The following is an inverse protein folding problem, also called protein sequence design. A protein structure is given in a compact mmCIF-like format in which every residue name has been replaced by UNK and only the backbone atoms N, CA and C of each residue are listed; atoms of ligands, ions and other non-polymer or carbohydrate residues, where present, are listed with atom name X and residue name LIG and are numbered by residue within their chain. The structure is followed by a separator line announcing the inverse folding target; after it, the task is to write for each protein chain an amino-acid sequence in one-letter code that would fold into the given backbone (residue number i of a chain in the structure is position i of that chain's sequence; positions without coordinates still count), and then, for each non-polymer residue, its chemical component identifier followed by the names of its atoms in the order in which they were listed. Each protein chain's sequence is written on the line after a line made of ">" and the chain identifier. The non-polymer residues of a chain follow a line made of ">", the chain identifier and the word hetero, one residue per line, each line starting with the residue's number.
data_IF_954925369306
#
_entry.id   IF_954925369306
#
_cell.length_a   1.000
_cell.length_b   1.000
_cell.length_c   1.000
_cell.angle_alpha   90.00
_cell.angle_beta   90.00
_cell.angle_gamma   90.00
#
_symmetry.space_group_name_H-M   'P 1'
#
loop_
_entity.id
_entity.type
_entity.pdbx_description
1 polymer ?
#
# COMPACT_ATOMS: atom_id res chain seq x y z
N UNK A 1 9.14 19.42 42.58
CA UNK A 1 8.87 20.11 41.52
C UNK A 1 9.94 20.05 41.05
N UNK A 2 10.98 19.43 39.41
CA UNK A 2 11.23 19.60 38.36
C UNK A 2 10.83 19.11 37.23
N UNK A 3 10.00 20.30 36.38
CA UNK A 3 9.35 20.14 34.92
C UNK A 3 10.05 19.97 34.24
N UNK A 4 10.00 18.60 33.64
CA UNK A 4 11.29 18.53 31.91
C UNK A 4 9.87 18.91 31.36
N UNK A 5 10.65 20.11 30.51
CA UNK A 5 10.20 20.85 29.42
C UNK A 5 10.43 19.74 27.80
N UNK A 6 9.46 19.18 27.88
CA UNK A 6 8.66 18.32 26.36
C UNK A 6 9.64 19.48 25.44
N UNK A 7 10.64 19.08 24.51
CA UNK A 7 11.32 19.97 23.49
C UNK A 7 10.03 18.99 22.55
N UNK A 8 10.06 19.97 21.60
CA UNK A 8 8.70 19.90 20.35
C UNK A 8 9.84 18.95 19.25
N UNK A 9 9.34 17.53 19.03
CA UNK A 9 9.58 17.02 18.19
C UNK A 9 9.69 18.07 17.01
N UNK A 10 10.85 17.10 16.20
CA UNK A 10 11.55 17.89 14.93
C UNK A 10 10.69 16.78 13.95
N UNK A 11 9.24 17.69 13.40
CA UNK A 11 8.53 17.22 12.17
C UNK A 11 9.46 16.80 11.27
N UNK A 12 9.13 15.13 11.00
CA UNK A 12 9.68 14.31 10.21
C UNK A 12 9.17 14.73 8.67
N UNK A 13 10.59 15.67 8.12
CA UNK A 13 9.70 15.34 6.46
C UNK A 13 8.97 14.03 5.97
N UNK A 14 7.95 13.90 6.06
CA UNK A 14 6.59 12.97 5.17
C UNK A 14 7.60 13.52 3.74
N UNK A 15 7.56 12.78 3.00
CA UNK A 15 7.82 12.61 1.58
C UNK A 15 6.00 13.36 1.25
N UNK A 16 5.76 13.86 0.73
CA UNK A 16 4.80 14.53 0.02
C UNK A 16 4.19 13.40 -0.90
N UNK A 17 3.11 12.69 -0.05
CA UNK A 17 2.67 11.46 -1.50
C UNK A 17 2.39 12.28 -2.59
N UNK A 18 1.80 12.17 -3.64
CA UNK A 18 1.34 12.18 -4.36
C UNK A 18 -0.50 12.28 -4.10
N UNK A 19 -1.17 13.57 -4.06
CA UNK A 19 -1.72 14.40 -2.99
C UNK A 19 -3.11 13.74 -3.60
N UNK A 20 -3.55 12.45 -3.35
CA UNK A 20 -4.49 12.01 -4.28
C UNK A 20 -4.57 11.30 -5.54
N UNK A 21 -5.35 11.31 -6.44
CA UNK A 21 -5.35 11.06 -7.90
C UNK A 21 -5.16 12.04 -8.74
N UNK A 22 -5.59 13.01 -8.48
CA UNK A 22 -4.86 14.04 -9.48
C UNK A 22 -3.17 14.56 -9.17
N UNK A 23 -2.76 14.05 -7.88
CA UNK A 23 -1.09 14.06 -7.72
C UNK A 23 -0.80 12.87 -8.29
N UNK A 24 -1.33 11.67 -8.46
CA UNK A 24 -0.90 10.71 -9.55
C UNK A 24 -0.55 10.53 -10.48
N UNK A 25 -1.92 11.22 -11.32
CA UNK A 25 -2.07 11.95 -12.53
C UNK A 25 -0.96 12.88 -13.06
N UNK A 26 -0.84 13.94 -11.89
CA UNK A 26 0.00 14.88 -12.64
C UNK A 26 1.50 14.14 -12.43
N UNK A 27 2.17 13.88 -11.66
CA UNK A 27 2.98 12.92 -11.51
C UNK A 27 3.50 11.83 -12.73
N UNK A 28 2.75 11.31 -13.39
CA UNK A 28 2.75 10.44 -14.53
C UNK A 28 3.03 11.53 -15.70
N UNK A 29 1.80 12.17 -15.55
CA UNK A 29 2.36 13.47 -17.11
C UNK A 29 3.64 13.61 -16.80
N UNK A 30 4.26 14.68 -15.53
CA UNK A 30 5.22 14.82 -15.44
C UNK A 30 6.76 14.12 -16.20
N UNK A 31 6.52 12.98 -15.92
CA UNK A 31 7.52 12.17 -16.03
C UNK A 31 7.38 11.20 -17.31
N UNK A 32 6.57 11.50 -17.81
CA UNK A 32 6.34 10.99 -19.49
C UNK A 32 6.52 12.10 -20.08
N UNK A 33 6.13 13.83 -19.64
CA UNK A 33 6.91 14.59 -20.24
C UNK A 33 8.25 15.20 -20.29
N UNK A 34 8.96 14.49 -19.36
CA UNK A 34 10.48 14.57 -18.84
C UNK A 34 10.81 13.47 -20.08
N UNK A 35 10.46 12.26 -20.30
CA UNK A 35 11.24 11.60 -21.21
C UNK A 35 10.57 12.00 -22.75
N UNK A 36 9.44 12.43 -22.71
CA UNK A 36 9.06 13.13 -24.45
C UNK A 36 10.14 14.05 -24.61
N UNK A 37 10.56 15.24 -23.89
CA UNK A 37 11.44 16.69 -23.61
C UNK A 37 12.99 15.53 -24.35
N UNK A 38 13.06 14.38 -23.44
CA UNK A 38 14.63 14.13 -23.50
C UNK A 38 15.04 13.40 -25.51
N UNK A 39 13.74 12.61 -25.50
CA UNK A 39 13.63 11.93 -26.76
C UNK A 39 13.51 12.92 -27.90
N UNK A 40 12.69 14.22 -28.05
CA UNK A 40 12.78 15.47 -29.11
C UNK A 40 14.17 16.09 -29.02
N UNK A 41 15.01 15.64 -27.87
CA UNK A 41 16.14 16.60 -27.88
C UNK A 41 17.44 15.39 -28.39
N UNK A 42 17.04 14.30 -28.94
CA UNK A 42 17.78 13.29 -29.45
C UNK A 42 18.47 12.84 -27.67
N UNK A 43 18.33 13.05 -27.23
CA UNK A 43 18.32 12.43 -25.52
C UNK A 43 18.28 11.09 -25.23
N UNK A 44 19.14 10.16 -24.93
CA UNK A 44 18.45 8.99 -24.82
C UNK A 44 17.28 8.97 -23.19
N UNK A 45 16.11 8.48 -23.01
CA UNK A 45 15.04 8.68 -22.68
C UNK A 45 15.58 7.33 -20.97
N UNK A 46 15.71 8.04 -19.39
CA UNK A 46 15.82 7.29 -18.85
C UNK A 46 14.87 7.33 -17.82
N UNK A 47 14.35 6.43 -16.68
CA UNK A 47 13.44 6.78 -15.61
C UNK A 47 14.80 6.58 -14.87
N UNK A 48 14.59 7.28 -13.54
CA UNK A 48 15.52 7.55 -12.46
C UNK A 48 14.46 6.83 -10.81
N UNK A 49 14.90 5.40 -10.80
CA UNK A 49 14.02 4.43 -9.65
C UNK A 49 14.90 4.55 -8.85
N UNK A 50 14.64 4.64 -7.38
CA UNK A 50 15.02 4.29 -6.20
C UNK A 50 15.06 2.65 -6.38
N UNK A 51 16.34 2.63 -5.42
CA UNK A 51 16.73 1.14 -5.19
C UNK A 51 15.89 0.23 -4.20
N UNK A 52 15.04 -0.87 -4.45
CA UNK A 52 14.60 -1.18 -3.55
C UNK A 52 14.65 -2.71 -2.67
N UNK A 53 16.20 -2.41 -2.46
CA UNK A 53 17.12 -3.88 -1.85
C UNK A 53 17.49 -2.90 -0.25
N UNK A 54 17.57 -4.28 0.18
CA UNK A 54 17.61 -4.28 1.75
C UNK A 54 19.07 -3.23 2.39
N UNK A 55 20.09 -3.24 1.17
CA UNK A 55 21.13 -2.49 1.21
C UNK A 55 20.69 -0.98 1.05
N UNK A 56 19.78 -0.62 0.75
CA UNK A 56 19.32 0.63 0.53
C UNK A 56 18.54 0.98 1.55
N UNK A 57 18.27 0.52 2.53
CA UNK A 57 17.26 0.61 3.59
C UNK A 57 17.81 1.24 4.87
N UNK A 58 17.62 1.72 5.39
CA UNK A 58 18.14 2.96 6.92
C UNK A 58 17.06 3.15 7.66
N UNK A 59 17.28 2.77 8.74
CA UNK A 59 16.67 2.58 9.95
C UNK A 59 16.53 4.16 10.71
N UNK A 60 15.57 4.57 10.58
CA UNK A 60 15.62 5.66 11.06
C UNK A 60 15.21 5.99 12.50
N UNK A 61 16.02 6.18 13.39
CA UNK A 61 15.78 6.10 14.97
C UNK A 61 14.59 7.14 15.40
N UNK A 62 14.30 8.45 14.93
CA UNK A 62 13.87 9.13 15.37
C UNK A 62 12.30 8.72 15.31
N UNK A 63 12.16 8.40 14.11
CA UNK A 63 10.64 7.99 13.69
C UNK A 63 10.29 6.28 13.52
N UNK A 64 11.43 5.94 14.19
CA UNK A 64 11.73 4.15 14.57
C UNK A 64 10.80 3.19 13.25
N UNK A 65 10.97 3.75 12.11
CA UNK A 65 10.85 3.10 10.91
C UNK A 65 11.98 3.17 9.82
N UNK A 66 11.92 2.14 8.66
CA UNK A 66 12.65 1.81 7.75
C UNK A 66 12.45 2.79 6.54
N UNK A 67 13.55 4.02 6.03
CA UNK A 67 13.48 4.48 5.55
C UNK A 67 14.13 3.87 3.60
N UNK A 68 13.65 4.36 2.82
CA UNK A 68 14.16 3.68 1.50
C UNK A 68 15.83 5.05 1.51
N UNK A 69 16.90 4.82 1.34
CA UNK A 69 17.84 5.57 1.25
C UNK A 69 18.13 5.99 -0.09
N UNK A 70 19.22 6.82 -0.44
CA UNK A 70 19.40 7.75 -1.77
C UNK A 70 19.61 7.30 -2.78
N UNK A 71 20.13 5.96 -2.57
CA UNK A 71 20.22 4.79 -4.11
C UNK A 71 19.61 4.40 -5.31
N UNK A 72 19.79 5.26 -6.03
CA UNK A 72 18.75 5.07 -7.78
C UNK A 72 19.77 4.41 -8.79
N UNK A 73 18.63 3.36 -8.65
CA UNK A 73 18.77 3.15 -10.51
C UNK A 73 18.39 3.47 -11.73
N UNK A 74 19.24 4.00 -12.84
CA UNK A 74 18.78 4.50 -14.16
C UNK A 74 18.33 3.39 -14.62
N UNK A 75 17.10 3.61 -15.46
CA UNK A 75 16.65 2.70 -16.36
C UNK A 75 16.71 3.06 -17.97
N UNK A 76 17.71 2.67 -18.60
CA UNK A 76 17.28 3.44 -20.10
C UNK A 76 16.72 2.27 -21.05
N UNK A 77 16.47 3.42 -22.23
CA UNK A 77 15.59 3.00 -23.45
C UNK A 77 16.47 1.74 -24.23
N UNK A 78 18.03 2.43 -24.36
CA UNK A 78 18.62 1.86 -25.73
C UNK A 78 19.76 0.94 -25.04
N UNK A 79 19.67 -0.09 -23.70
CA UNK A 79 20.41 -1.06 -23.22
C UNK A 79 19.53 -2.02 -23.08
N UNK A 80 20.41 -2.71 -23.85
CA UNK A 80 19.47 -4.00 -24.61
C UNK A 80 18.68 -4.94 -23.28
N UNK A 81 19.47 -4.73 -21.85
CA UNK A 81 19.00 -5.48 -21.18
C UNK A 81 17.87 -4.90 -19.86
N UNK A 82 17.56 -3.37 -20.26
CA UNK A 82 16.48 -2.52 -19.94
C UNK A 82 15.54 -2.25 -20.08
N UNK A 83 15.34 -2.07 -21.66
CA UNK A 83 14.30 -1.84 -22.67
C UNK A 83 12.84 -2.52 -23.01
N UNK A 84 13.20 -3.26 -22.26
CA UNK A 84 12.04 -4.39 -22.11
C UNK A 84 11.54 -3.65 -20.99
N UNK A 85 12.12 -3.76 -19.69
CA UNK A 85 11.77 -3.11 -18.31
C UNK A 85 11.51 -1.65 -18.74
N UNK A 86 11.75 -0.84 -19.59
CA UNK A 86 11.40 0.31 -19.69
C UNK A 86 10.33 0.67 -20.35
N UNK A 87 9.86 -0.30 -21.61
CA UNK A 87 8.70 -0.55 -22.12
C UNK A 87 7.36 -0.65 -21.01
N UNK A 88 7.77 -1.52 -20.47
CA UNK A 88 6.80 -2.35 -19.41
C UNK A 88 6.85 -1.22 -18.40
N UNK A 89 7.45 -0.51 -17.96
CA UNK A 89 7.12 0.65 -17.54
C UNK A 89 6.52 1.75 -17.73
N UNK A 90 6.34 1.86 -19.07
CA UNK A 90 5.58 3.40 -19.85
C UNK A 90 4.38 2.20 -19.84
N UNK A 91 4.06 1.13 -20.28
CA UNK A 91 2.77 0.49 -20.34
C UNK A 91 2.09 0.54 -19.13
N UNK A 92 2.58 -0.06 -18.05
CA UNK A 92 1.82 0.56 -16.93
C UNK A 92 1.74 1.55 -16.27
N UNK A 93 1.94 2.56 -16.64
CA UNK A 93 2.01 4.35 -16.84
C UNK A 93 0.39 4.47 -17.45
N UNK A 94 0.54 4.21 -18.18
CA UNK A 94 -0.45 4.39 -19.55
C UNK A 94 -1.51 3.84 -19.07
N UNK A 95 -1.32 2.45 -18.76
CA UNK A 95 -2.78 1.77 -17.77
C UNK A 95 -3.11 2.41 -16.53
N UNK A 96 -2.35 2.80 -15.90
CA UNK A 96 -2.83 3.77 -14.69
C UNK A 96 -3.68 4.76 -15.11
N UNK A 97 -3.04 5.44 -15.86
CA UNK A 97 -3.56 6.71 -16.45
C UNK A 97 -4.83 6.31 -16.48
N UNK A 98 -5.23 5.02 -17.15
CA UNK A 98 -6.63 5.07 -18.37
C UNK A 98 -7.33 5.23 -17.01
N UNK A 99 -6.81 4.40 -16.06
CA UNK A 99 -7.61 3.69 -14.59
C UNK A 99 -8.35 4.51 -13.88
N UNK A 100 -7.09 6.47 -13.70
CA UNK A 100 -7.87 7.59 -13.19
C UNK A 100 -8.33 7.84 -14.34
N UNK A 101 -8.21 8.16 -15.23
CA UNK A 101 -9.41 9.10 -16.22
C UNK A 101 -11.10 8.50 -16.52
N UNK A 102 -11.15 7.11 -16.18
CA UNK A 102 -11.95 5.89 -16.24
C UNK A 102 -12.68 6.10 -14.88
N UNK A 103 -12.09 6.67 -13.28
CA UNK A 103 -12.78 6.16 -12.49
C UNK A 103 -12.57 4.86 -12.48
N UNK A 104 -11.48 3.81 -12.36
CA UNK A 104 -11.90 2.50 -11.84
C UNK A 104 -10.65 1.87 -11.27
N UNK A 105 -10.96 0.84 -10.93
CA UNK A 105 -10.06 0.13 -10.43
C UNK A 105 -9.79 -1.25 -10.43
N UNK A 106 -8.67 -1.82 -10.41
CA UNK A 106 -8.26 -3.08 -11.35
C UNK A 106 -7.35 -4.16 -10.28
N UNK A 107 -7.66 -5.09 -10.36
CA UNK A 107 -6.82 -6.49 -9.50
C UNK A 107 -5.17 -6.45 -10.08
N UNK A 108 -4.25 -6.79 -9.23
CA UNK A 108 -3.08 -7.14 -9.82
C UNK A 108 -3.24 -7.94 -11.01
N UNK A 109 -3.73 -9.00 -11.14
CA UNK A 109 -4.04 -9.99 -12.09
C UNK A 109 -4.37 -9.47 -13.30
N UNK A 110 -5.72 -8.27 -13.18
CA UNK A 110 -6.53 -7.60 -14.22
C UNK A 110 -5.48 -6.42 -14.64
N UNK A 111 -4.20 -6.03 -13.97
CA UNK A 111 -3.35 -5.03 -14.42
C UNK A 111 -2.33 -5.64 -15.42
N UNK A 112 -1.95 -7.12 -15.06
CA UNK A 112 -1.13 -8.05 -15.76
C UNK A 112 -1.70 -8.50 -16.85
N UNK A 113 -2.45 -8.93 -17.05
CA UNK A 113 -3.68 -9.03 -18.24
C UNK A 113 -3.66 -7.96 -18.94
N UNK A 114 -4.20 -6.33 -18.55
CA UNK A 114 -4.28 -5.62 -18.89
C UNK A 114 -2.86 -4.93 -20.13
N UNK A 115 -1.70 -5.27 -18.71
CA UNK A 115 -0.62 -4.84 -20.22
C UNK A 115 -0.13 -5.91 -21.49
N UNK A 116 -0.94 -7.37 -20.83
CA UNK A 116 -0.27 -8.53 -21.79
C UNK A 116 -0.92 -8.58 -23.13
N UNK A 117 -0.29 -7.97 -23.95
CA UNK A 117 -0.10 -8.19 -25.31
C UNK A 117 1.34 -8.36 -26.27
N UNK A 118 1.08 -9.21 -27.34
CA UNK A 118 2.01 -9.23 -28.11
C UNK A 118 2.71 -8.34 -28.89
N UNK A 119 4.27 -8.17 -28.87
CA UNK A 119 4.67 -6.86 -29.35
C UNK A 119 4.71 -7.14 -30.92
N UNK A 120 3.78 -5.78 -31.29
CA UNK A 120 3.99 -6.04 -32.86
C UNK A 120 5.31 -6.25 -33.81
N UNK A 121 5.48 -7.12 -34.61
CA UNK A 121 6.45 -7.71 -35.20
C UNK A 121 7.31 -8.63 -34.36
N UNK A 122 7.28 -8.90 -33.27
CA UNK A 122 7.81 -10.03 -32.61
C UNK A 122 6.90 -11.13 -31.97
N UNK A 123 7.62 -12.38 -31.54
CA UNK A 123 6.79 -13.13 -30.38
C UNK A 123 6.52 -13.77 -29.74
N UNK A 124 7.07 -12.55 -29.13
CA UNK A 124 6.90 -11.84 -27.83
C UNK A 124 6.18 -11.08 -27.18
N UNK A 125 5.66 -11.77 -26.16
CA UNK A 125 4.98 -10.66 -24.92
C UNK A 125 5.33 -9.49 -23.90
N UNK A 126 4.82 -8.90 -23.76
CA UNK A 126 4.95 -7.64 -22.86
C UNK A 126 5.46 -7.66 -21.79
N UNK A 127 4.68 -8.75 -21.25
CA UNK A 127 4.97 -9.85 -19.43
C UNK A 127 5.24 -11.32 -19.54
N UNK A 128 5.92 -11.86 -19.21
CA UNK A 128 6.52 -13.11 -19.11
C UNK A 128 5.08 -13.88 -17.92
N UNK A 129 4.95 -13.17 -16.94
CA UNK A 129 4.53 -13.64 -15.80
C UNK A 129 3.56 -12.45 -14.84
N UNK A 130 2.84 -12.59 -13.76
CA UNK A 130 2.70 -11.76 -12.67
C UNK A 130 3.67 -11.14 -11.84
N UNK A 131 4.42 -11.90 -11.64
CA UNK A 131 5.47 -11.27 -11.01
C UNK A 131 6.67 -10.34 -11.09
N UNK A 132 6.47 -10.23 -12.77
CA UNK A 132 7.33 -9.31 -13.70
C UNK A 132 6.51 -7.74 -13.30
N UNK A 133 5.16 -8.35 -13.93
CA UNK A 133 4.02 -6.92 -13.97
C UNK A 133 4.35 -6.39 -12.33
N UNK A 134 3.95 -7.30 -11.55
CA UNK A 134 3.87 -6.79 -9.87
C UNK A 134 5.19 -5.89 -9.54
N UNK A 135 6.78 -6.26 -10.23
CA UNK A 135 7.60 -5.71 -9.97
C UNK A 135 7.57 -4.49 -10.70
N UNK A 136 7.27 -4.69 -11.87
CA UNK A 136 7.00 -3.17 -12.18
C UNK A 136 6.27 -1.99 -11.95
N UNK A 137 5.08 -2.42 -11.53
CA UNK A 137 4.51 -1.31 -10.87
C UNK A 137 4.75 -1.34 -9.16
N UNK A 138 5.59 -2.01 -8.73
CA UNK A 138 6.27 -1.49 -7.07
C UNK A 138 7.45 -0.29 -7.66
N UNK A 139 8.31 -0.90 -8.94
CA UNK A 139 8.69 0.42 -9.05
C UNK A 139 8.63 2.04 -9.52
N UNK A 140 7.32 1.16 -10.48
CA UNK A 140 6.19 2.86 -10.79
C UNK A 140 5.70 3.03 -9.19
N UNK A 141 5.33 2.72 -8.44
CA UNK A 141 4.87 3.04 -6.88
C UNK A 141 6.35 4.32 -6.52
N UNK A 142 7.56 3.56 -6.46
CA UNK A 142 8.64 4.38 -6.04
C UNK A 142 9.10 5.66 -6.96
N UNK A 143 8.79 5.57 -8.71
CA UNK A 143 9.27 6.38 -9.35
C UNK A 143 8.22 7.51 -8.95
N UNK A 144 7.33 7.58 -8.80
CA UNK A 144 5.96 8.26 -8.30
C UNK A 144 5.58 9.18 -7.23
N UNK A 145 6.56 7.83 -6.42
CA UNK A 145 6.16 8.26 -4.76
C UNK A 145 4.61 8.32 -4.61
N UNK A 146 4.25 7.30 -5.05
CA UNK A 146 3.20 7.15 -4.72
C UNK A 146 2.60 5.79 -4.48
N UNK A 147 1.31 5.17 -3.34
CA UNK A 147 0.85 4.38 -2.72
C UNK A 147 0.62 3.82 -4.20
N UNK A 148 0.33 2.17 -3.82
CA UNK A 148 -0.11 1.29 -4.89
C UNK A 148 -1.82 1.49 -4.88
N UNK A 149 -2.20 1.94 -3.66
CA UNK A 149 -3.65 1.61 -3.75
C UNK A 149 -4.30 3.54 -3.89
N UNK A 150 -3.18 4.18 -4.38
CA UNK A 150 -3.29 5.70 -5.03
C UNK A 150 -3.27 5.56 -6.58
N UNK A 151 -2.89 4.15 -7.00
CA UNK A 151 -2.69 3.81 -8.54
C UNK A 151 -3.77 2.80 -8.61
N UNK A 152 -4.93 3.00 -8.37
CA UNK A 152 -6.21 2.43 -8.19
C UNK A 152 -5.91 0.98 -8.79
N UNK A 153 -4.92 0.04 -8.41
CA UNK A 153 -4.53 -0.83 -8.12
C UNK A 153 -5.44 -1.79 -6.80
N UNK A 154 -5.67 -2.75 -6.66
CA UNK A 154 -5.90 -3.48 -5.32
C UNK A 154 -5.26 -4.91 -5.74
N UNK A 155 -5.41 -5.29 -4.24
CA UNK A 155 -4.95 -6.54 -4.09
C UNK A 155 -6.37 -7.28 -3.85
N UNK A 156 -6.35 -8.83 -3.78
CA UNK A 156 -7.45 -9.76 -3.08
C UNK A 156 -7.51 -9.20 -1.60
N UNK A 157 -8.97 -8.73 -1.19
CA UNK A 157 -8.74 -8.31 0.19
C UNK A 157 -9.14 -9.58 0.97
N UNK A 158 -7.76 -9.55 1.81
CA UNK A 158 -7.31 -10.41 3.12
C UNK A 158 -7.24 -9.80 4.71
N UNK A 159 -7.36 -11.11 5.50
CA UNK A 159 -7.93 -9.54 6.67
C UNK A 159 -9.35 -9.47 7.35
N UNK A 160 -9.14 -9.95 8.24
CA UNK A 160 -10.90 -9.62 8.86
C UNK A 160 -10.70 -8.63 10.69
N UNK A 161 -12.05 -7.90 10.53
CA UNK A 161 -12.04 -6.55 11.57
C UNK A 161 -13.17 -7.25 12.54
N UNK A 162 -13.35 -7.35 13.92
CA UNK A 162 -14.58 -7.23 14.25
C UNK A 162 -14.15 -6.53 15.72
N UNK A 163 -15.72 -5.73 15.93
CA UNK A 163 -15.34 -4.87 17.35
C UNK A 163 -16.18 -3.60 17.57
N UNK A 164 -16.37 -2.66 18.27
CA UNK A 164 -16.55 -1.62 18.56
C UNK A 164 -16.62 -0.49 17.66
N UNK A 165 -16.64 -0.41 16.39
CA UNK A 165 -16.37 0.82 15.59
C UNK A 165 -17.29 0.13 14.25
N UNK A 166 -17.81 1.32 13.27
CA UNK A 166 -18.70 1.49 12.52
C UNK A 166 -18.09 2.50 11.75
N UNK A 167 -17.58 1.82 10.38
CA UNK A 167 -16.89 2.22 9.37
C UNK A 167 -17.99 2.66 8.44
N UNK A 168 -17.70 3.87 7.49
CA UNK A 168 -18.32 3.58 5.84
C UNK A 168 -17.40 3.12 4.80
N UNK A 169 -17.85 2.34 4.38
CA UNK A 169 -17.05 1.88 2.91
C UNK A 169 -18.02 2.14 1.77
N UNK A 170 -17.26 2.75 1.02
CA UNK A 170 -18.17 3.22 0.03
C UNK A 170 -19.23 3.94 -0.10
N UNK A 171 -19.80 4.51 0.87
CA UNK A 171 -20.86 5.06 0.97
C UNK A 171 -21.40 4.94 1.85
N UNK A 172 -21.68 3.08 2.58
CA UNK A 172 -22.64 2.15 3.12
C UNK A 172 -22.01 2.25 4.22
N UNK A 173 -22.79 2.24 5.01
CA UNK A 173 -22.54 2.26 6.83
C UNK A 173 -22.56 0.75 7.46
N UNK A 174 -21.01 0.52 7.86
CA UNK A 174 -21.09 -1.25 8.33
C UNK A 174 -20.38 -1.27 9.70
N UNK A 175 -21.48 -1.69 10.91
CA UNK A 175 -21.60 -1.85 11.72
C UNK A 175 -20.93 -2.93 12.12
N UNK A 176 -18.97 -3.01 12.50
CA UNK A 176 -18.07 -4.03 13.00
C UNK A 176 -18.71 -4.72 13.58
N UNK A 177 -19.63 -4.73 14.60
CA UNK A 177 -20.54 -5.57 16.00
C UNK A 177 -21.63 -6.60 15.76
N UNK A 178 -21.74 -5.98 14.38
CA UNK A 178 -23.05 -6.79 13.72
C UNK A 178 -22.59 -7.95 12.69
N UNK A 179 -21.41 -8.02 12.42
CA UNK A 179 -20.90 -8.96 11.80
C UNK A 179 -20.61 -10.44 11.25
N UNK A 180 -21.35 -10.74 12.68
CA UNK A 180 -21.59 -12.17 12.96
C UNK A 180 -19.99 -12.94 13.13
N UNK A 181 -20.04 -14.12 12.84
CA UNK A 181 -18.93 -14.81 13.16
C UNK A 181 -17.66 -14.79 11.80
N UNK A 182 -18.01 -14.08 10.67
CA UNK A 182 -17.38 -13.84 9.67
C UNK A 182 -17.10 -12.40 9.65
N UNK A 183 -17.28 -11.18 9.98
CA UNK A 183 -16.39 -10.08 10.75
C UNK A 183 -16.52 -9.51 9.39
N UNK A 184 -15.92 -7.53 9.31
CA UNK A 184 -16.01 -7.11 8.04
C UNK A 184 -14.20 -7.59 7.54
N UNK A 185 -14.45 -7.72 6.22
CA UNK A 185 -13.29 -8.34 5.19
C UNK A 185 -12.32 -7.03 5.01
N UNK A 186 -11.24 -6.75 5.67
CA UNK A 186 -10.80 -5.37 5.29
C UNK A 186 -10.05 -5.58 3.90
N UNK A 187 -10.51 -4.01 3.05
CA UNK A 187 -10.34 -4.20 1.83
C UNK A 187 -8.60 -3.85 1.66
N UNK A 188 -8.06 -3.76 0.05
CA UNK A 188 -6.57 -3.60 0.00
C UNK A 188 -6.53 -2.06 -0.56
N UNK A 189 -7.59 -1.30 -0.22
CA UNK A 189 -7.73 0.26 -0.55
C UNK A 189 -8.39 0.35 0.85
N UNK A 190 -7.40 1.09 1.79
CA UNK A 190 -7.89 1.35 2.96
C UNK A 190 -7.51 2.79 2.80
N UNK A 191 -7.72 3.54 1.94
CA UNK A 191 -7.69 5.52 2.29
C UNK A 191 -8.67 6.09 2.79
N UNK A 192 -8.46 7.32 3.40
CA UNK A 192 -9.57 8.07 3.74
C UNK A 192 -11.42 7.77 3.16
N UNK A 193 -10.58 8.08 1.60
CA UNK A 193 -11.86 8.23 0.74
C UNK A 193 -12.68 7.14 0.27
N UNK A 194 -11.82 6.12 1.26
CA UNK A 194 -12.55 4.69 0.66
C UNK A 194 -13.27 4.25 2.40
N UNK A 195 -12.63 4.35 3.18
CA UNK A 195 -13.04 3.60 4.33
C UNK A 195 -12.70 5.23 5.49
N UNK A 196 -14.33 5.86 6.17
CA UNK A 196 -14.06 6.63 6.93
C UNK A 196 -14.64 6.25 8.25
N UNK A 197 -14.28 6.80 9.50
CA UNK A 197 -14.55 6.13 10.55
C UNK A 197 -15.45 6.88 10.80
N UNK A 198 -16.83 6.47 11.25
CA UNK A 198 -17.65 7.04 11.55
C UNK A 198 -17.88 7.00 13.43
N UNK A 199 -17.87 6.23 13.40
CA UNK A 199 -17.88 6.17 15.23
C UNK A 199 -16.89 5.08 15.97
N UNK A 200 -16.17 5.23 16.71
CA UNK A 200 -15.08 4.23 17.49
C UNK A 200 -15.63 4.73 19.18
N UNK A 201 -16.13 3.33 19.45
CA UNK A 201 -15.86 3.39 21.22
C UNK A 201 -14.83 2.90 21.72
N UNK A 202 -13.97 2.17 20.78
CA UNK A 202 -12.98 1.13 21.59
C UNK A 202 -11.97 1.90 22.11
N UNK A 203 -11.48 1.05 22.98
CA UNK A 203 -10.26 1.44 24.06
C UNK A 203 -8.97 1.07 23.12
N UNK A 204 -8.89 -0.03 22.33
CA UNK A 204 -7.87 -0.75 21.84
C UNK A 204 -7.93 -1.46 20.75
N UNK A 205 -6.84 -1.82 20.17
CA UNK A 205 -6.97 -2.49 18.71
C UNK A 205 -6.21 -3.51 19.35
N UNK A 206 -6.57 -4.83 19.23
CA UNK A 206 -6.14 -6.21 19.45
C UNK A 206 -5.77 -7.03 17.75
N UNK A 207 -4.13 -6.96 17.74
CA UNK A 207 -4.17 -7.68 16.70
C UNK A 207 -3.85 -9.31 16.32
N UNK A 208 -4.54 -10.20 16.33
CA UNK A 208 -3.91 -11.34 16.26
C UNK A 208 -3.26 -12.52 14.77
N UNK A 209 -2.24 -12.82 15.10
CA UNK A 209 -2.00 -13.70 14.24
C UNK A 209 -2.74 -14.36 12.92
N UNK A 210 -3.29 -15.52 14.03
CA UNK A 210 -3.87 -17.06 13.59
C UNK A 210 -5.45 -16.36 13.46
N UNK A 211 -5.99 -16.65 12.20
CA UNK A 211 -7.30 -16.34 12.00
C UNK A 211 -8.10 -17.67 12.71
N UNK A 212 -7.32 -19.05 13.24
CA UNK A 212 -8.27 -19.96 14.45
C UNK A 212 -8.25 -19.44 15.59
N UNK A 213 -7.18 -18.36 16.00
CA UNK A 213 -7.13 -17.82 17.37
C UNK A 213 -8.07 -16.68 17.22
N UNK A 214 -8.03 -15.82 16.40
CA UNK A 214 -9.40 -15.04 16.18
C UNK A 214 -10.67 -15.62 16.05
N UNK A 215 -10.81 -16.53 15.55
CA UNK A 215 -12.61 -16.61 15.64
C UNK A 215 -12.98 -17.57 16.74
N UNK A 216 -11.88 -17.85 17.50
CA UNK A 216 -12.26 -17.90 19.10
C UNK A 216 -12.93 -17.32 20.06
N UNK A 217 -11.56 -15.74 19.60
CA UNK A 217 -11.98 -14.76 20.34
C UNK A 217 -13.39 -13.73 20.16
N UNK A 218 -14.05 -14.28 18.78
CA UNK A 218 -14.91 -13.64 18.02
C UNK A 218 -15.90 -14.57 19.05
N UNK A 219 -15.73 -16.00 18.73
CA UNK A 219 -16.96 -16.49 19.71
C UNK A 219 -17.54 -16.14 20.83
N UNK A 220 -16.06 -16.16 21.54
CA UNK A 220 -16.57 -15.57 23.39
C UNK A 220 -16.78 -13.90 23.44
N UNK A 221 -16.95 -13.23 22.46
CA UNK A 221 -16.98 -11.83 22.28
C UNK A 221 -16.05 -10.95 22.85
N UNK A 222 -15.20 -11.52 23.00
CA UNK A 222 -13.78 -11.12 23.65
C UNK A 222 -13.56 -9.32 23.31
N UNK A 223 -13.90 -8.76 22.30
CA UNK A 223 -13.98 -7.54 21.81
C UNK A 223 -15.74 -6.70 22.69
N UNK A 224 -16.39 -7.33 22.99
CA UNK A 224 -17.56 -6.52 23.64
C UNK A 224 -17.43 -6.53 25.36
N UNK A 225 -16.40 -7.41 26.20
CA UNK A 225 -16.00 -7.71 27.46
C UNK A 225 -15.38 -6.60 27.39
N UNK A 226 -14.51 -6.28 26.50
CA UNK A 226 -13.17 -5.48 26.46
C UNK A 226 -13.22 -4.38 25.72
N UNK A 227 -14.06 -3.95 25.31
CA UNK A 227 -14.45 -3.08 24.37
C UNK A 227 -13.21 -2.28 23.60
N UNK A 228 -13.39 -3.22 22.72
CA UNK A 228 -11.87 -3.81 21.71
C UNK A 228 -12.25 -3.73 20.15
N UNK A 229 -11.28 -3.58 19.11
CA UNK A 229 -11.34 -3.63 18.00
C UNK A 229 -10.35 -5.19 17.87
N UNK A 230 -11.05 -6.12 16.94
CA UNK A 230 -10.23 -7.20 16.92
C UNK A 230 -9.89 -7.75 15.50
N UNK A 231 -8.56 -7.60 15.36
CA UNK A 231 -8.15 -7.84 14.00
C UNK A 231 -7.62 -9.24 13.47
N UNK A 232 -7.03 -9.31 12.13
CA UNK A 232 -6.63 -10.39 11.81
C UNK A 232 -5.60 -10.35 10.79
N UNK A 233 -4.75 -11.00 10.09
CA UNK A 233 -3.84 -10.67 9.09
C UNK A 233 -3.62 -12.03 8.15
N UNK A 234 -4.24 -13.29 9.23
CA UNK A 234 -3.29 -15.01 8.28
C UNK A 234 -2.79 -14.89 8.14
N UNK A 235 -1.55 -14.49 9.18
CA UNK A 235 0.02 -14.69 8.95
C UNK A 235 0.82 -13.38 8.80
N UNK A 236 1.04 -13.28 7.87
CA UNK A 236 1.87 -12.05 7.53
C UNK A 236 0.78 -10.81 7.09
N UNK A 237 0.43 -9.73 8.20
CA UNK A 237 -0.42 -9.09 7.45
C UNK A 237 -0.42 -8.51 6.35
N UNK A 238 -1.59 -8.41 5.38
CA UNK A 238 -1.63 -8.10 3.78
C UNK A 238 -1.19 -6.10 4.23
N UNK A 239 -1.47 -5.35 3.01
CA UNK A 239 -0.77 -3.99 3.03
C UNK A 239 -2.19 -3.44 3.70
N UNK A 240 -2.95 -3.77 3.33
CA UNK A 240 -4.38 -3.40 3.54
C UNK A 240 -4.40 -3.29 5.25
N UNK A 241 -4.46 -4.71 5.63
CA UNK A 241 -4.41 -4.82 7.56
C UNK A 241 -3.34 -3.37 7.76
N UNK A 242 -2.24 -3.79 7.47
CA UNK A 242 -0.92 -2.61 8.21
C UNK A 242 -1.70 -1.18 7.89
N UNK A 243 -2.01 -0.53 6.42
CA UNK A 243 -2.55 0.51 6.53
C UNK A 243 -3.51 1.03 7.64
N UNK A 244 -4.65 -0.08 7.38
CA UNK A 244 -5.96 0.33 8.45
C UNK A 244 -5.63 0.16 10.25
N UNK A 245 -4.38 -0.70 10.71
CA UNK A 245 -3.90 -0.63 11.80
C UNK A 245 -3.55 0.87 11.88
N UNK A 246 -2.39 1.13 11.22
CA UNK A 246 -1.44 2.26 11.17
C UNK A 246 -2.64 3.76 10.88
N UNK A 247 -3.62 3.57 10.91
CA UNK A 247 -4.90 4.94 10.50
C UNK A 247 -5.43 4.63 12.02
N UNK A 248 -5.80 3.57 12.31
CA UNK A 248 -6.76 3.46 13.80
C UNK A 248 -5.85 3.59 14.78
N UNK A 249 -4.05 4.15 14.90
CA UNK A 249 -3.80 4.06 15.59
C UNK A 249 -3.26 6.08 15.10
N UNK A 250 -3.06 5.94 13.88
CA UNK A 250 -2.86 7.32 13.79
C UNK A 250 -3.73 9.03 13.79
N UNK A 251 -5.13 8.35 13.20
CA UNK A 251 -6.45 8.98 13.24
C UNK A 251 -7.05 8.72 14.16
N UNK A 252 -7.23 7.74 14.91
CA UNK A 252 -7.93 7.45 16.62
C UNK A 252 -7.21 7.59 17.76
N UNK A 253 -5.70 7.38 17.70
CA UNK A 253 -4.82 7.67 18.84
C UNK A 253 -5.12 6.42 19.65
N UNK A 254 -6.00 4.96 19.07
CA UNK A 254 -6.16 3.38 19.76
C UNK A 254 -4.70 2.87 19.74
N UNK A 255 -4.47 2.28 20.80
CA UNK A 255 -2.97 1.83 21.03
C UNK A 255 -3.07 0.08 20.56
N UNK A 256 -1.97 -0.41 19.41
CA UNK A 256 -1.98 -1.22 18.57
C UNK A 256 -1.57 -2.35 19.24
N UNK A 257 -2.20 -3.73 19.74
CA UNK A 257 -1.44 -4.63 20.82
C UNK A 257 -1.45 -5.62 20.20
N UNK A 258 -0.62 -6.26 19.36
CA UNK A 258 -0.25 -7.55 18.96
C UNK A 258 0.01 -8.59 19.64
N UNK A 259 -0.75 -10.03 19.62
CA UNK A 259 -0.90 -10.75 20.08
C UNK A 259 -0.45 -12.63 19.16
N UNK A 260 1.24 -12.28 18.93
CA UNK A 260 1.69 -13.13 18.03
C UNK A 260 2.22 -14.42 19.16
N UNK A 261 2.55 -15.19 18.24
CA UNK A 261 3.61 -16.00 18.69
C UNK A 261 4.69 -16.23 19.12
N UNK A 262 5.38 -16.72 20.42
CA UNK A 262 7.02 -16.58 20.63
C UNK A 262 8.30 -16.95 19.97
N UNK A 263 8.07 -16.82 18.61
CA UNK A 263 9.21 -17.64 17.43
C UNK A 263 9.48 -16.64 16.93
N UNK A 264 10.73 -16.64 16.00
CA UNK A 264 11.32 -16.11 15.16
C UNK A 264 10.28 -15.07 13.92
N UNK A 265 9.35 -16.22 13.39
CA UNK A 265 8.20 -15.37 12.46
C UNK A 265 7.55 -14.75 13.37
N UNK A 266 6.79 -15.26 14.53
CA UNK A 266 6.00 -14.41 15.30
C UNK A 266 6.68 -12.81 15.41
N UNK A 267 7.95 -12.75 15.55
CA UNK A 267 8.62 -11.74 15.87
C UNK A 267 8.86 -10.84 14.41
N UNK A 268 8.85 -11.74 13.28
CA UNK A 268 9.28 -10.69 12.31
C UNK A 268 7.73 -9.68 11.97
N UNK A 269 6.34 -10.76 12.90
CA UNK A 269 5.17 -9.63 12.01
C UNK A 269 4.97 -8.79 12.88
#
# INVERSE_FOLDING_TARGET
>A
MKKLRKKPAKKATRRAGAGGDAGVGKAILNESGRLAKQALAEKDPQFTIPVRANSNTEWDEASRILRMGDRKQIRELFNLGQARKFMQTTLQQRGVLDLLEQDKTLSLRGMYYKGLHTIPGAKEKTFGDQDESDTVLQDLEVLLGALREELHVFAKKRGTMVGNITVRDAGDEINCRRMGTGGYAIPSICEPDVIEFVNCEADFVLHVEKDTVWSRFNEDRFWEKHNCILTEGSGQPPRGVRRLLQRLNAELGLPVICLLDCDPWGHHI
#
